data_IF_352680549261
#
_entry.id   IF_352680549261
#
_cell.length_a   1.000
_cell.length_b   1.000
_cell.length_c   1.000
_cell.angle_alpha   90.00
_cell.angle_beta   90.00
_cell.angle_gamma   90.00
#
_symmetry.space_group_name_H-M   'P 1'
#
loop_
_entity.id
_entity.type
_entity.pdbx_description
1 polymer ?
#
# COMPACT_ATOMS: atom_id res chain seq x y z
N UNK A 1 23.51 -1.85 -1.76
CA UNK A 1 24.94 -1.75 -2.43
C UNK A 1 25.68 -0.86 -2.22
N UNK A 2 26.84 -0.89 -2.54
CA UNK A 2 27.72 0.68 -2.55
C UNK A 2 27.55 1.34 -3.72
N UNK A 3 27.30 2.38 -3.47
CA UNK A 3 27.00 3.41 -5.24
C UNK A 3 27.63 2.99 -6.17
N UNK A 4 27.76 3.38 -7.26
CA UNK A 4 29.12 3.47 -7.97
C UNK A 4 30.44 4.20 -7.90
N UNK A 5 30.95 3.86 -8.08
CA UNK A 5 32.25 4.92 -8.24
C UNK A 5 32.49 5.86 -9.25
N UNK A 6 33.01 7.02 -9.61
CA UNK A 6 32.95 8.11 -10.43
C UNK A 6 33.75 7.90 -11.44
N UNK A 7 34.57 6.36 -11.61
CA UNK A 7 34.74 5.88 -12.54
C UNK A 7 35.48 3.83 -12.16
N UNK A 8 35.53 3.29 -13.17
CA UNK A 8 35.88 2.32 -13.09
C UNK A 8 37.42 2.06 -13.92
N UNK A 9 38.15 0.94 -13.56
CA UNK A 9 38.93 0.60 -14.27
C UNK A 9 38.67 -0.29 -15.74
N UNK A 10 39.24 -0.62 -16.24
CA UNK A 10 39.22 -1.31 -17.88
C UNK A 10 39.30 -2.91 -17.49
N UNK A 11 38.29 -3.36 -17.73
CA UNK A 11 38.14 -5.17 -17.31
C UNK A 11 38.36 -5.62 -18.71
N UNK A 12 39.27 -6.65 -19.11
CA UNK A 12 39.31 -7.86 -19.76
C UNK A 12 37.64 -8.21 -19.73
N UNK A 13 36.97 -9.02 -21.15
CA UNK A 13 36.03 -9.91 -21.21
C UNK A 13 35.11 -10.67 -19.83
N UNK A 14 36.73 -11.57 -19.93
CA UNK A 14 36.24 -12.88 -18.95
C UNK A 14 36.22 -12.48 -17.44
N UNK A 15 37.00 -11.15 -17.16
CA UNK A 15 36.75 -10.80 -15.49
C UNK A 15 35.23 -9.99 -15.66
N UNK A 16 35.08 -9.19 -16.64
CA UNK A 16 33.84 -8.51 -16.42
C UNK A 16 32.32 -9.71 -16.19
N UNK A 17 32.41 -11.15 -17.05
CA UNK A 17 31.06 -11.80 -16.95
C UNK A 17 31.52 -12.60 -15.58
N UNK A 18 32.82 -12.72 -14.93
CA UNK A 18 32.94 -13.17 -13.90
C UNK A 18 32.09 -12.51 -12.47
N UNK A 19 32.83 -11.14 -13.16
CA UNK A 19 32.27 -10.54 -11.75
C UNK A 19 30.33 -10.03 -12.01
N UNK A 20 29.90 -10.05 -12.93
CA UNK A 20 28.30 -10.06 -13.34
C UNK A 20 27.80 -11.47 -12.14
N UNK A 21 28.35 -12.52 -12.52
CA UNK A 21 28.07 -13.48 -11.73
C UNK A 21 28.68 -13.67 -10.95
N UNK A 22 29.36 -12.79 -10.03
CA UNK A 22 29.51 -12.92 -8.73
C UNK A 22 28.88 -11.90 -7.96
N UNK A 23 27.62 -11.32 -8.77
CA UNK A 23 26.71 -9.89 -8.35
C UNK A 23 27.61 -8.56 -7.84
N UNK A 24 28.50 -8.41 -8.54
CA UNK A 24 29.57 -7.12 -8.14
C UNK A 24 29.37 -6.33 -9.58
N UNK A 25 27.81 -5.86 -9.19
CA UNK A 25 27.46 -5.71 -10.65
C UNK A 25 27.84 -3.68 -10.82
N UNK A 26 27.86 -3.31 -9.52
CA UNK A 26 28.46 -1.77 -9.51
C UNK A 26 29.68 -1.18 -9.74
N UNK A 27 30.54 -2.39 -10.13
CA UNK A 27 31.94 -2.69 -10.53
C UNK A 27 31.64 -2.75 -12.11
N UNK A 28 31.16 -2.80 -12.97
CA UNK A 28 31.53 -3.73 -13.82
C UNK A 28 30.03 -2.27 -15.17
N UNK A 29 29.42 -1.74 -14.73
CA UNK A 29 28.23 -0.70 -15.73
C UNK A 29 28.97 -0.25 -16.70
N UNK A 30 29.94 0.74 -16.48
CA UNK A 30 30.58 1.58 -17.50
C UNK A 30 31.65 0.47 -18.40
N UNK A 31 31.96 -0.79 -18.06
CA UNK A 31 32.55 -1.58 -18.62
C UNK A 31 31.97 -2.09 -19.79
N UNK A 32 30.86 -2.70 -19.13
CA UNK A 32 29.54 -2.77 -19.73
C UNK A 32 29.04 -2.77 -21.34
N UNK A 33 28.42 -1.41 -20.93
CA UNK A 33 28.06 0.25 -21.68
C UNK A 33 29.83 0.48 -22.87
N UNK A 34 30.86 0.55 -22.30
CA UNK A 34 32.19 0.64 -23.11
C UNK A 34 31.90 -0.78 -24.11
N UNK A 35 31.95 -1.94 -23.50
CA UNK A 35 31.86 -2.78 -24.85
C UNK A 35 30.88 -3.02 -26.16
N UNK A 36 29.14 -2.71 -25.64
CA UNK A 36 28.20 -2.49 -26.45
C UNK A 36 28.11 -0.96 -27.04
N UNK A 37 28.80 0.31 -26.56
CA UNK A 37 29.13 1.24 -27.66
C UNK A 37 30.27 1.40 -28.68
N UNK A 38 31.37 0.56 -28.62
CA UNK A 38 32.66 -0.33 -29.08
C UNK A 38 32.20 -1.15 -29.94
N UNK A 39 31.55 -2.11 -29.42
CA UNK A 39 31.48 -3.41 -30.21
C UNK A 39 30.18 -3.73 -31.09
N UNK A 40 28.91 -2.77 -30.79
CA UNK A 40 27.57 -3.11 -31.05
C UNK A 40 27.08 -1.57 -30.93
N UNK A 41 27.50 -0.97 -32.01
CA UNK A 41 27.03 0.64 -32.28
C UNK A 41 25.16 0.41 -32.10
N UNK A 42 24.60 -0.21 -33.30
CA UNK A 42 23.38 -0.26 -33.32
C UNK A 42 22.58 -0.47 -32.10
N UNK A 43 22.59 -1.23 -31.05
CA UNK A 43 22.97 -1.72 -30.04
C UNK A 43 22.42 -0.93 -28.82
N UNK A 44 23.74 0.06 -28.95
CA UNK A 44 23.81 0.91 -27.72
C UNK A 44 23.27 2.64 -28.53
N UNK A 45 22.30 2.60 -29.97
CA UNK A 45 21.88 3.75 -30.19
C UNK A 45 20.60 2.82 -29.63
N UNK A 46 20.15 1.73 -29.37
CA UNK A 46 18.82 1.20 -28.86
C UNK A 46 18.67 1.35 -27.73
N UNK A 47 19.69 1.22 -26.65
CA UNK A 47 19.51 1.29 -25.80
C UNK A 47 19.65 2.63 -25.16
N UNK A 48 20.34 3.27 -25.79
CA UNK A 48 19.97 4.83 -25.43
C UNK A 48 18.90 5.57 -25.73
N UNK A 49 18.16 5.31 -27.00
CA UNK A 49 16.85 5.75 -27.01
C UNK A 49 15.42 5.30 -26.05
N UNK A 50 15.97 3.92 -25.57
CA UNK A 50 15.06 3.31 -24.54
C UNK A 50 15.17 3.88 -23.44
N UNK A 51 16.72 4.21 -22.78
CA UNK A 51 16.59 5.56 -21.57
C UNK A 51 16.22 6.69 -21.86
N UNK A 52 16.26 7.07 -22.70
CA UNK A 52 15.69 8.56 -23.27
C UNK A 52 14.28 8.58 -22.81
N UNK A 53 13.92 7.42 -23.22
CA UNK A 53 12.13 6.96 -23.36
C UNK A 53 11.68 6.91 -21.90
N UNK A 54 12.33 6.23 -21.17
CA UNK A 54 12.02 5.82 -19.91
C UNK A 54 12.32 6.82 -18.79
N UNK A 55 13.23 7.25 -19.10
CA UNK A 55 14.03 8.39 -17.96
C UNK A 55 13.89 9.79 -18.24
N UNK A 56 13.79 10.44 -19.65
CA UNK A 56 13.93 11.09 -20.32
C UNK A 56 16.09 12.03 -19.96
N UNK A 57 16.46 10.79 -20.35
CA UNK A 57 17.78 10.99 -20.20
C UNK A 57 19.04 10.77 -20.93
N UNK A 58 19.50 11.58 -22.08
CA UNK A 58 20.47 11.42 -22.87
C UNK A 58 21.71 11.07 -22.37
N UNK A 59 22.24 9.58 -22.72
CA UNK A 59 23.49 9.04 -22.60
C UNK A 59 24.61 9.60 -23.19
N UNK A 60 26.33 9.20 -22.60
CA UNK A 60 26.92 9.62 -23.91
C UNK A 60 27.96 8.58 -23.47
N UNK A 61 28.53 7.85 -24.52
CA UNK A 61 29.05 7.05 -24.61
C UNK A 61 30.52 6.45 -23.83
N UNK A 62 30.55 5.55 -22.39
CA UNK A 62 31.44 5.82 -21.77
C UNK A 62 32.72 5.76 -22.64
N UNK A 63 34.45 6.73 -22.10
CA UNK A 63 35.30 7.35 -22.57
C UNK A 63 36.23 6.38 -21.57
N UNK A 64 37.61 6.09 -22.13
CA UNK A 64 38.10 5.52 -21.79
C UNK A 64 39.69 6.27 -21.91
N UNK A 65 40.27 6.89 -20.36
CA UNK A 65 41.44 7.64 -20.26
C UNK A 65 42.77 6.96 -20.68
N UNK A 66 43.27 7.07 -21.83
CA UNK A 66 44.39 6.00 -22.12
C UNK A 66 45.71 5.88 -21.43
N UNK A 67 46.03 7.41 -20.31
CA UNK A 67 47.20 6.76 -19.44
C UNK A 67 46.41 5.98 -18.61
N UNK A 68 45.20 5.81 -18.01
CA UNK A 68 45.37 5.40 -16.66
C UNK A 68 44.21 4.15 -16.86
N UNK A 69 44.26 4.03 -18.01
CA UNK A 69 43.27 2.48 -18.39
C UNK A 69 41.59 2.82 -18.05
N UNK A 70 40.86 4.14 -17.35
CA UNK A 70 40.05 4.89 -16.62
C UNK A 70 38.88 4.74 -17.37
N UNK A 71 38.00 4.31 -16.87
CA UNK A 71 36.39 4.42 -17.98
C UNK A 71 36.02 5.45 -17.45
N UNK A 72 35.08 6.51 -17.61
CA UNK A 72 34.44 7.70 -17.13
C UNK A 72 32.89 7.65 -18.18
N UNK A 73 31.73 7.68 -17.88
CA UNK A 73 30.81 7.96 -18.29
C UNK A 73 29.72 9.26 -17.78
N UNK A 74 29.55 10.25 -18.89
CA UNK A 74 28.15 10.92 -18.01
C UNK A 74 26.51 10.76 -18.76
N UNK A 75 25.84 11.36 -18.23
CA UNK A 75 24.35 11.53 -18.68
C UNK A 75 23.92 12.86 -18.36
N UNK A 76 22.83 12.93 -19.54
CA UNK A 76 22.19 14.48 -18.94
C UNK A 76 20.53 14.69 -19.12
N UNK A 77 20.04 14.42 -17.96
CA UNK A 77 18.18 15.11 -17.98
C UNK A 77 17.99 15.44 -18.53
N UNK A 78 16.47 15.85 -19.24
CA UNK A 78 15.65 17.05 -19.74
C UNK A 78 16.83 18.41 -19.24
N UNK A 79 16.83 19.33 -20.00
CA UNK A 79 17.05 20.36 -19.33
C UNK A 79 18.54 20.38 -18.52
N UNK A 80 18.73 19.83 -17.99
CA UNK A 80 20.13 19.90 -17.02
C UNK A 80 21.14 19.86 -17.59
N UNK A 81 22.17 19.20 -16.67
CA UNK A 81 24.00 19.90 -16.98
C UNK A 81 24.11 18.28 -17.28
N UNK A 82 25.23 18.03 -17.44
CA UNK A 82 26.00 16.54 -18.00
C UNK A 82 26.63 16.86 -16.54
N UNK A 83 26.43 15.44 -16.22
CA UNK A 83 26.79 14.69 -15.16
C UNK A 83 27.36 13.30 -14.82
N UNK A 84 28.20 13.03 -14.18
CA UNK A 84 28.40 11.88 -13.74
C UNK A 84 27.81 10.56 -13.46
N UNK A 85 27.31 9.07 -14.12
CA UNK A 85 27.23 8.56 -14.01
C UNK A 85 26.76 7.70 -12.69
N UNK A 86 27.96 7.83 -11.29
CA UNK A 86 27.74 8.06 -10.14
C UNK A 86 26.58 8.59 -9.72
N UNK A 87 26.30 9.85 -9.89
CA UNK A 87 24.92 10.79 -9.61
C UNK A 87 23.96 10.44 -10.00
N UNK A 88 23.66 9.67 -10.68
CA UNK A 88 22.34 9.15 -11.55
C UNK A 88 22.00 8.04 -10.05
N UNK A 89 20.35 8.72 -10.07
CA UNK A 89 19.65 7.84 -8.92
C UNK A 89 19.87 6.35 -8.97
N UNK A 90 19.41 5.61 -7.97
CA UNK A 90 19.77 4.15 -7.75
C UNK A 90 19.27 3.02 -8.89
N UNK A 91 17.64 3.87 -9.25
CA UNK A 91 16.72 3.19 -9.98
C UNK A 91 17.31 3.23 -11.50
N UNK A 92 17.76 4.57 -11.86
CA UNK A 92 18.26 4.78 -13.09
C UNK A 92 19.71 3.54 -12.85
N UNK A 93 20.60 3.80 -12.34
CA UNK A 93 21.69 3.09 -12.72
C UNK A 93 21.68 1.33 -12.60
N UNK A 94 20.57 0.71 -11.90
CA UNK A 94 20.10 -0.57 -11.94
C UNK A 94 19.23 -0.80 -13.29
N UNK A 95 18.27 -0.06 -14.11
CA UNK A 95 18.29 -0.44 -15.83
C UNK A 95 19.19 0.32 -16.46
N UNK A 96 20.15 0.73 -16.38
CA UNK A 96 21.06 0.97 -17.39
C UNK A 96 21.79 -0.09 -17.13
N UNK A 97 21.97 -0.78 -16.23
CA UNK A 97 22.74 -1.97 -16.01
C UNK A 97 22.13 -3.34 -16.62
N UNK A 98 20.73 -3.51 -15.68
CA UNK A 98 19.68 -4.67 -16.55
C UNK A 98 19.91 -4.53 -18.30
N UNK A 99 19.50 -3.25 -18.44
CA UNK A 99 19.40 -3.29 -20.21
C UNK A 99 20.95 -3.38 -20.87
N UNK A 100 22.15 -2.52 -20.68
CA UNK A 100 23.52 -2.60 -20.87
C UNK A 100 23.89 -4.55 -21.18
N UNK A 101 22.76 -5.31 -20.20
CA UNK A 101 23.01 -6.84 -19.97
C UNK A 101 22.37 -7.54 -21.06
N UNK A 102 21.12 -6.56 -21.28
CA UNK A 102 20.22 -7.83 -22.09
C UNK A 102 20.47 -7.16 -23.41
N UNK A 103 20.99 -5.96 -23.86
CA UNK A 103 21.49 -5.55 -25.07
C UNK A 103 23.04 -6.50 -25.44
N UNK A 104 23.90 -6.81 -24.49
CA UNK A 104 25.17 -7.00 -24.92
C UNK A 104 25.07 -8.49 -25.39
N UNK A 105 24.33 -9.38 -24.78
CA UNK A 105 23.60 -11.11 -24.73
C UNK A 105 22.46 -11.32 -25.71
N UNK A 106 22.67 -12.51 -26.00
CA UNK A 106 21.35 -12.93 -27.00
C UNK A 106 21.20 -14.62 -26.35
N UNK A 107 19.93 -14.78 -26.12
CA UNK A 107 19.56 -16.14 -25.34
C UNK A 107 20.25 -16.57 -24.20
N UNK A 108 20.18 -15.52 -23.12
CA UNK A 108 20.47 -15.10 -21.64
C UNK A 108 19.34 -15.50 -20.51
N UNK A 109 19.48 -16.07 -19.58
CA UNK A 109 18.84 -15.97 -18.81
C UNK A 109 18.80 -14.74 -17.29
N UNK A 110 18.11 -13.89 -17.58
CA UNK A 110 18.46 -13.08 -16.15
C UNK A 110 18.00 -13.63 -14.63
N UNK A 111 18.61 -13.56 -13.66
CA UNK A 111 17.77 -13.85 -12.40
C UNK A 111 17.88 -12.35 -12.14
N UNK A 112 16.77 -11.75 -11.47
CA UNK A 112 16.46 -10.45 -11.04
C UNK A 112 16.05 -10.84 -9.77
N UNK A 113 16.86 -10.34 -8.66
CA UNK A 113 16.40 -9.52 -7.22
C UNK A 113 15.73 -8.25 -7.09
N UNK A 114 14.40 -8.00 -6.75
CA UNK A 114 14.02 -6.71 -6.63
C UNK A 114 14.74 -5.70 -7.85
N UNK A 115 14.24 -5.98 -9.10
CA UNK A 115 14.95 -5.13 -9.91
C UNK A 115 13.79 -3.51 -9.81
N UNK A 116 12.55 -3.59 -9.11
CA UNK A 116 11.88 -2.41 -8.71
C UNK A 116 11.68 -1.93 -7.51
N UNK A 117 12.71 -2.14 -6.67
CA UNK A 117 12.88 -1.06 -5.50
C UNK A 117 13.54 -0.63 -5.15
N UNK A 118 13.92 0.98 -5.99
CA UNK A 118 14.38 1.92 -6.21
C UNK A 118 13.60 2.75 -7.64
N UNK A 119 12.00 2.39 -8.02
CA UNK A 119 11.36 2.68 -8.80
C UNK A 119 10.28 3.00 -8.14
N UNK A 120 9.94 5.04 -8.76
CA UNK A 120 8.97 4.68 -8.72
C UNK A 120 7.50 3.87 -8.96
N UNK A 121 6.29 3.75 -8.31
CA UNK A 121 5.11 2.94 -8.31
C UNK A 121 4.99 2.69 -10.07
N UNK A 122 4.58 4.36 -10.19
CA UNK A 122 4.44 4.20 -11.81
C UNK A 122 5.05 3.79 -12.93
N UNK A 123 6.53 4.14 -12.53
CA UNK A 123 7.62 3.25 -13.21
C UNK A 123 7.78 1.98 -13.31
N UNK A 124 7.33 1.21 -12.27
CA UNK A 124 7.38 -0.50 -11.82
C UNK A 124 7.30 -1.19 -13.39
N UNK A 125 5.48 -0.80 -12.98
CA UNK A 125 5.02 -1.25 -14.61
C UNK A 125 5.33 -0.52 -15.78
N UNK A 126 5.66 0.23 -16.24
CA UNK A 126 6.50 0.90 -17.79
C UNK A 126 7.94 -0.08 -17.39
N UNK A 127 8.37 -0.02 -16.48
CA UNK A 127 9.93 -0.64 -16.41
C UNK A 127 9.60 -2.32 -16.70
N UNK A 128 8.60 -2.93 -16.14
CA UNK A 128 8.30 -4.70 -16.76
C UNK A 128 7.92 -4.96 -17.76
N UNK A 129 7.12 -3.94 -18.25
CA UNK A 129 6.29 -4.03 -19.35
C UNK A 129 7.96 -3.84 -20.53
N UNK A 130 8.44 -3.33 -20.46
CA UNK A 130 9.76 -2.64 -21.19
C UNK A 130 10.59 -3.98 -21.20
N UNK A 131 11.09 -4.61 -19.90
CA UNK A 131 11.77 -5.94 -19.93
C UNK A 131 11.28 -6.86 -20.15
N UNK A 132 9.96 -7.50 -20.40
CA UNK A 132 9.19 -8.36 -21.17
C UNK A 132 9.49 -8.50 -22.42
N UNK A 133 9.82 -7.08 -22.78
CA UNK A 133 9.51 -6.92 -24.40
C UNK A 133 10.78 -6.74 -24.76
N UNK A 134 11.94 -6.44 -24.34
CA UNK A 134 12.98 -6.40 -24.09
C UNK A 134 13.60 -8.14 -24.51
N UNK A 135 13.21 -8.97 -23.42
CA UNK A 135 13.76 -10.28 -23.19
C UNK A 135 13.05 -10.87 -24.80
N UNK A 136 12.00 -10.75 -25.19
CA UNK A 136 11.07 -11.37 -26.44
C UNK A 136 12.09 -11.17 -27.45
N UNK A 137 12.66 -10.34 -27.54
CA UNK A 137 13.30 -9.35 -28.44
C UNK A 137 14.87 -10.27 -28.67
N UNK A 138 15.72 -10.33 -27.70
CA UNK A 138 16.61 -11.11 -27.71
C UNK A 138 16.55 -12.39 -27.36
N UNK A 139 15.35 -12.98 -27.37
CA UNK A 139 15.29 -14.41 -27.16
C UNK A 139 15.79 -14.75 -25.86
N UNK A 140 15.84 -13.54 -24.61
CA UNK A 140 16.65 -14.37 -23.47
C UNK A 140 14.86 -14.59 -22.36
N UNK A 141 15.73 -14.90 -21.60
CA UNK A 141 14.73 -15.28 -20.00
C UNK A 141 14.68 -14.39 -19.15
N UNK A 142 13.60 -14.01 -18.49
CA UNK A 142 14.09 -13.21 -17.16
C UNK A 142 13.01 -14.36 -16.14
N UNK A 143 13.82 -14.54 -15.21
CA UNK A 143 13.30 -14.71 -13.65
C UNK A 143 13.80 -13.92 -12.70
N UNK A 144 12.55 -12.94 -12.38
CA UNK A 144 12.78 -11.90 -11.22
C UNK A 144 12.03 -12.39 -9.75
N UNK A 145 12.26 -11.93 -8.83
CA UNK A 145 12.06 -11.80 -7.29
C UNK A 145 11.34 -10.94 -7.23
N UNK A 146 10.26 -10.44 -6.73
CA UNK A 146 9.90 -9.38 -6.40
C UNK A 146 8.84 -9.50 -5.30
N UNK A 147 8.66 -8.00 -4.22
CA UNK A 147 7.65 -7.83 -3.62
C UNK A 147 6.41 -6.82 -4.21
N UNK A 148 6.91 -6.27 -4.90
CA UNK A 148 5.75 -5.18 -6.09
C UNK A 148 4.69 -5.61 -6.34
N UNK A 149 3.27 -5.27 -5.51
CA UNK A 149 2.11 -5.61 -6.05
C UNK A 149 1.71 -5.10 -7.97
N UNK A 150 2.20 -3.88 -7.91
CA UNK A 150 2.23 -3.66 -9.28
C UNK A 150 2.88 -4.32 -10.19
N UNK A 151 4.51 -4.97 -10.38
CA UNK A 151 5.09 -5.97 -10.92
C UNK A 151 4.25 -7.20 -10.93
N UNK A 152 3.77 -8.11 -10.09
CA UNK A 152 2.71 -9.28 -10.15
C UNK A 152 1.77 -8.61 -10.83
N UNK A 153 0.78 -7.95 -10.73
CA UNK A 153 -0.18 -7.69 -11.46
C UNK A 153 0.00 -7.46 -12.92
N UNK A 154 0.69 -6.89 -13.07
CA UNK A 154 1.97 -7.09 -14.57
C UNK A 154 2.12 -8.59 -15.26
N UNK A 155 2.65 -8.96 -14.07
CA UNK A 155 3.12 -10.61 -14.71
C UNK A 155 1.95 -11.21 -14.74
N UNK A 156 0.90 -11.45 -13.76
CA UNK A 156 0.15 -12.13 -13.75
C UNK A 156 -0.59 -12.13 -15.38
N UNK A 157 -0.36 -11.34 -16.07
CA UNK A 157 -0.80 -11.09 -17.14
C UNK A 157 -0.53 -11.75 -18.41
N UNK A 158 1.12 -11.70 -18.66
CA UNK A 158 2.08 -11.54 -19.53
C UNK A 158 3.22 -13.23 -19.65
N UNK A 159 2.93 -13.57 -18.07
CA UNK A 159 4.25 -14.82 -17.89
C UNK A 159 3.46 -15.33 -17.01
N UNK A 160 4.48 -16.26 -15.72
CA UNK A 160 4.33 -17.36 -15.03
C UNK A 160 4.63 -16.63 -13.74
N UNK A 161 3.87 -16.60 -12.66
CA UNK A 161 3.87 -15.88 -11.23
C UNK A 161 3.67 -17.55 -10.33
N UNK A 162 4.63 -17.54 -10.06
CA UNK A 162 4.93 -18.59 -8.72
C UNK A 162 4.90 -17.95 -7.24
N UNK A 163 4.16 -18.45 -6.66
CA UNK A 163 4.13 -18.14 -5.43
C UNK A 163 4.68 -18.89 -4.25
N UNK A 164 5.91 -18.49 -3.26
CA UNK A 164 6.59 -19.37 -2.59
C UNK A 164 5.75 -19.19 -1.01
N UNK A 165 4.35 -19.00 -0.60
CA UNK A 165 3.85 -19.28 0.13
C UNK A 165 3.65 -20.88 0.72
N UNK A 166 4.38 -21.45 2.05
CA UNK A 166 4.21 -22.66 1.43
C UNK A 166 4.93 -23.46 1.11
N UNK A 167 4.73 -24.87 0.26
CA UNK A 167 5.12 -25.06 -0.84
C UNK A 167 5.39 -23.76 -2.08
N UNK A 168 6.42 -23.88 -2.70
CA UNK A 168 6.40 -23.22 -4.55
C UNK A 168 5.15 -23.99 -5.15
N UNK A 169 4.72 -22.87 -5.40
CA UNK A 169 3.40 -23.19 -6.38
C UNK A 169 2.96 -22.18 -7.86
N UNK A 170 2.55 -22.75 -8.79
CA UNK A 170 2.17 -21.18 -9.57
C UNK A 170 0.90 -21.25 -9.76
N UNK A 171 0.90 -19.88 -9.46
CA UNK A 171 -0.85 -19.08 -9.54
C UNK A 171 -1.74 -19.42 -10.59
N UNK A 172 -1.52 -19.03 -11.83
CA UNK A 172 -2.10 -19.01 -12.86
C UNK A 172 -2.30 -20.45 -13.68
N UNK A 173 -2.50 -21.35 -13.10
CA UNK A 173 -2.71 -22.82 -13.94
C UNK A 173 -4.55 -22.74 -14.30
N UNK A 174 -5.23 -21.75 -14.16
CA UNK A 174 -6.79 -21.85 -14.76
C UNK A 174 -7.02 -20.75 -15.45
N UNK A 175 -6.97 -21.04 -17.01
CA UNK A 175 -8.09 -19.72 -17.61
C UNK A 175 -8.87 -18.86 -17.22
N UNK A 176 -10.22 -19.63 -16.49
CA UNK A 176 -11.10 -18.78 -15.82
C UNK A 176 -10.62 -18.03 -14.60
N UNK A 177 -9.37 -18.20 -13.89
CA UNK A 177 -8.96 -17.71 -12.83
C UNK A 177 -8.11 -15.99 -12.88
N UNK A 178 -7.73 -16.51 -14.40
CA UNK A 178 -7.12 -15.38 -14.77
C UNK A 178 -7.82 -13.92 -15.07
N UNK A 179 -9.25 -14.32 -15.49
CA UNK A 179 -10.26 -13.03 -15.96
C UNK A 179 -10.98 -12.64 -14.25
N UNK A 180 -10.71 -13.77 -13.19
CA UNK A 180 -10.93 -12.95 -11.96
C UNK A 180 -10.03 -12.51 -11.02
N UNK A 181 -8.86 -12.29 -11.41
CA UNK A 181 -7.95 -11.91 -11.30
C UNK A 181 -7.31 -10.47 -11.76
N UNK A 182 -7.89 -10.18 -12.64
CA UNK A 182 -7.99 -8.73 -13.85
C UNK A 182 -8.90 -8.08 -13.09
N UNK A 183 -10.05 -8.86 -12.24
CA UNK A 183 -11.13 -7.68 -11.84
C UNK A 183 -10.76 -7.69 -10.29
N UNK A 184 -10.28 -8.41 -9.56
CA UNK A 184 -10.26 -8.60 -7.81
C UNK A 184 -8.40 -8.02 -7.26
N UNK A 185 -7.41 -7.79 -8.36
CA UNK A 185 -6.33 -7.77 -8.14
C UNK A 185 -5.32 -8.81 -7.50
N UNK A 186 -4.12 -8.90 -7.79
CA UNK A 186 -3.19 -10.24 -7.65
C UNK A 186 -3.08 -10.37 -6.45
N UNK A 187 -2.83 -9.34 -5.42
CA UNK A 187 -2.56 -8.87 -4.12
C UNK A 187 -3.59 -9.54 -3.36
N UNK A 188 -4.64 -9.13 -3.59
CA UNK A 188 -6.35 -9.76 -2.40
C UNK A 188 -6.55 -11.38 -2.81
N UNK A 189 -5.62 -11.96 -3.73
CA UNK A 189 -5.64 -13.28 -4.21
C UNK A 189 -4.55 -13.69 -3.65
N UNK A 190 -3.90 -13.30 -3.23
CA UNK A 190 -2.26 -13.94 -2.36
C UNK A 190 -3.15 -13.69 -0.70
N UNK A 191 -3.25 -12.58 -0.84
CA UNK A 191 -3.89 -12.39 0.93
C UNK A 191 -4.58 -13.70 1.21
N UNK A 192 -5.88 -13.63 0.20
CA UNK A 192 -6.60 -14.90 0.42
C UNK A 192 -6.49 -16.51 0.56
N UNK A 193 -5.20 -16.26 -0.15
CA UNK A 193 -4.57 -17.88 -0.28
C UNK A 193 -3.96 -17.99 1.58
N UNK A 194 -3.24 -16.58 1.98
CA UNK A 194 -2.31 -17.03 2.73
C UNK A 194 -2.75 -17.40 3.90
N UNK A 195 -4.12 -16.57 4.65
CA UNK A 195 -5.41 -16.40 5.63
C UNK A 195 -6.52 -17.35 5.44
N UNK A 196 -7.00 -17.99 4.34
CA UNK A 196 -8.39 -18.11 4.18
C UNK A 196 -9.32 -17.38 4.95
N UNK A 197 -9.58 -15.95 5.45
CA UNK A 197 -10.05 -15.35 5.65
C UNK A 197 -10.36 -14.29 5.48
N UNK A 198 -11.33 -13.43 4.74
CA UNK A 198 -10.95 -11.80 4.82
C UNK A 198 -12.27 -11.00 5.09
N UNK A 199 -11.60 -9.67 5.39
CA UNK A 199 -13.06 -8.91 6.54
C UNK A 199 -12.61 -7.97 5.85
N UNK A 200 -14.09 -7.25 5.41
CA UNK A 200 -14.92 -6.10 4.67
C UNK A 200 -15.30 -5.10 5.24
N UNK A 201 -14.03 -4.32 5.50
CA UNK A 201 -14.58 -2.67 5.67
C UNK A 201 -14.93 -1.47 5.09
N UNK A 202 -15.86 -0.16 5.19
CA UNK A 202 -15.66 0.47 4.45
C UNK A 202 -14.48 1.45 4.07
N UNK A 203 -13.62 1.48 5.62
CA UNK A 203 -12.23 2.30 5.64
C UNK A 203 -11.41 1.91 6.54
N UNK A 204 -10.46 1.96 6.50
CA UNK A 204 -9.27 2.07 7.55
C UNK A 204 -9.98 2.54 8.83
N UNK A 205 -10.28 3.74 8.93
CA UNK A 205 -11.01 4.19 10.13
C UNK A 205 -11.82 3.36 10.81
N UNK A 206 -12.13 1.99 10.17
CA UNK A 206 -13.38 1.19 10.71
C UNK A 206 -12.19 0.48 11.89
N UNK A 207 -11.28 -0.20 11.41
CA UNK A 207 -10.39 -0.98 11.75
C UNK A 207 -9.87 -0.21 12.91
N UNK A 208 -9.47 1.07 13.01
CA UNK A 208 -8.67 1.98 13.53
C UNK A 208 -9.55 2.02 14.57
N UNK A 209 -10.85 2.29 14.32
CA UNK A 209 -12.01 2.42 15.85
C UNK A 209 -12.21 0.88 16.58
N UNK A 210 -12.35 0.07 15.53
CA UNK A 210 -12.62 -2.00 16.32
C UNK A 210 -11.18 -1.73 17.07
N UNK A 211 -9.83 -1.53 16.62
CA UNK A 211 -8.54 -1.13 17.83
C UNK A 211 -8.83 -0.51 18.80
N UNK A 212 -9.26 0.17 18.69
CA UNK A 212 -9.32 1.21 19.98
C UNK A 212 -10.34 1.23 21.28
N UNK A 213 -11.29 0.32 20.37
CA UNK A 213 -12.61 0.12 21.52
C UNK A 213 -12.36 -1.50 22.19
N UNK A 214 -11.74 -2.48 21.44
CA UNK A 214 -10.88 -3.40 21.55
C UNK A 214 -9.90 -3.14 22.56
N UNK A 215 -8.81 -2.19 22.65
CA UNK A 215 -7.59 -1.79 23.66
C UNK A 215 -8.71 -1.53 25.07
N UNK A 216 -9.98 -0.50 24.92
CA UNK A 216 -10.36 0.33 25.76
C UNK A 216 -11.32 -0.91 26.49
N UNK A 217 -11.64 -2.14 26.15
CA UNK A 217 -12.20 -3.19 26.91
C UNK A 217 -11.04 -4.42 27.12
N UNK A 218 -10.17 -4.38 27.00
CA UNK A 218 -9.32 -4.96 27.35
C UNK A 218 -9.21 -6.21 26.40
N UNK A 219 -9.99 -6.17 25.39
CA UNK A 219 -10.24 -7.81 24.54
C UNK A 219 -8.98 -8.64 23.77
N UNK A 220 -9.15 -9.95 23.85
CA UNK A 220 -8.33 -10.62 23.70
C UNK A 220 -7.85 -10.65 21.80
N UNK A 221 -9.03 -9.55 21.08
CA UNK A 221 -8.69 -9.88 19.58
C UNK A 221 -7.64 -8.92 19.32
N UNK A 222 -7.36 -7.96 20.53
CA UNK A 222 -6.23 -6.65 20.11
C UNK A 222 -4.95 -7.20 19.27
N UNK A 223 -3.96 -8.54 19.59
CA UNK A 223 -2.82 -8.96 18.76
C UNK A 223 -3.58 -10.20 17.22
N UNK A 224 -4.70 -10.02 17.31
CA UNK A 224 -5.14 -10.15 15.90
C UNK A 224 -5.56 -8.99 14.75
N UNK A 225 -5.73 -8.01 15.23
CA UNK A 225 -6.11 -6.90 14.23
C UNK A 225 -4.98 -6.81 13.36
N UNK A 226 -3.47 -6.69 13.79
CA UNK A 226 -2.51 -6.66 13.14
C UNK A 226 -2.09 -7.24 12.10
N UNK A 227 -3.15 -8.41 11.68
CA UNK A 227 -2.55 -9.89 11.38
C UNK A 227 -3.81 -10.38 10.46
N UNK A 228 -4.37 -9.17 9.39
CA UNK A 228 -5.74 -9.90 8.99
C UNK A 228 -5.31 -8.99 7.16
N UNK A 229 -6.05 -9.89 6.81
CA UNK A 229 -6.62 -9.53 5.31
C UNK A 229 -7.85 -8.78 5.41
N UNK A 230 -7.64 -6.89 5.34
CA UNK A 230 -8.65 -6.49 5.44
C UNK A 230 -9.09 -5.49 3.90
N UNK A 231 -9.99 -6.21 3.51
CA UNK A 231 -10.62 -5.63 2.25
C UNK A 231 -11.32 -4.17 2.20
N UNK A 232 -10.96 -3.07 1.78
CA UNK A 232 -11.63 -1.64 2.00
C UNK A 232 -12.24 -1.43 0.38
N UNK A 233 -13.73 -1.48 0.97
CA UNK A 233 -14.16 -0.94 -0.62
C UNK A 233 -14.58 0.57 -0.42
N UNK A 234 -14.35 1.16 0.02
CA UNK A 234 -15.06 2.44 -0.03
C UNK A 234 -16.19 3.07 0.04
N UNK A 235 -17.10 2.24 -0.30
CA UNK A 235 -18.63 2.49 -0.37
C UNK A 235 -18.76 1.33 0.56
N UNK A 236 -20.43 1.69 1.04
CA UNK A 236 -21.22 1.16 1.96
C UNK A 236 -22.33 0.18 1.00
N UNK A 237 -21.81 -0.56 -0.09
CA UNK A 237 -22.67 -1.83 -0.61
C UNK A 237 -22.17 -3.14 -0.95
N UNK A 238 -23.07 -3.90 -0.11
CA UNK A 238 -23.24 -5.11 0.00
C UNK A 238 -22.90 -5.73 -1.38
N UNK A 239 -23.13 -4.71 -2.74
CA UNK A 239 -23.08 -5.73 -3.80
C UNK A 239 -21.54 -5.84 -4.46
N UNK A 240 -20.85 -4.81 -3.80
CA UNK A 240 -19.06 -4.88 -3.92
C UNK A 240 -18.43 -5.63 -3.17
N UNK A 241 -18.63 -5.93 -1.81
CA UNK A 241 -18.60 -7.18 -1.02
C UNK A 241 -18.53 -8.26 -1.90
N UNK A 242 -19.98 -8.40 -2.14
CA UNK A 242 -20.40 -10.08 -3.07
C UNK A 242 -19.53 -10.35 -4.32
N UNK A 243 -19.16 -9.00 -4.69
CA UNK A 243 -18.60 -9.04 -6.62
C UNK A 243 -17.15 -9.78 -5.93
N UNK A 244 -16.16 -8.89 -4.98
CA UNK A 244 -14.58 -9.29 -4.59
C UNK A 244 -14.85 -10.87 -4.09
N UNK A 245 -15.82 -10.97 -3.07
CA UNK A 245 -15.71 -12.35 -2.23
C UNK A 245 -15.93 -13.72 -3.02
N UNK A 246 -17.13 -13.56 -3.85
CA UNK A 246 -17.49 -15.02 -4.84
C UNK A 246 -16.07 -14.76 -5.70
N UNK A 247 -15.83 -13.71 -6.20
CA UNK A 247 -14.93 -13.68 -7.01
C UNK A 247 -13.32 -14.21 -6.26
N UNK A 248 -13.28 -14.29 -5.18
CA UNK A 248 -12.15 -14.95 -4.69
C UNK A 248 -12.56 -16.51 -4.06
N UNK A 249 -13.73 -16.72 -4.30
CA UNK A 249 -14.16 -18.06 -4.04
C UNK A 249 -14.20 -18.66 -5.11
N UNK A 250 -13.90 -18.42 -6.64
CA UNK A 250 -13.68 -19.32 -7.63
C UNK A 250 -12.51 -19.42 -7.45
N UNK A 251 -11.58 -19.26 -6.77
CA UNK A 251 -9.83 -20.26 -6.55
C UNK A 251 -10.33 -21.00 -5.14
N UNK A 252 -10.69 -20.11 -4.03
CA UNK A 252 -10.48 -20.28 -2.52
C UNK A 252 -11.87 -20.97 -2.49
N UNK A 253 -12.43 -22.32 -2.53
CA UNK A 253 -13.94 -22.51 -2.18
C UNK A 253 -14.47 -22.09 -0.80
N UNK A 254 -13.26 -22.76 -0.17
CA UNK A 254 -13.40 -22.83 1.32
C UNK A 254 -13.10 -21.03 2.23
N UNK A 255 -12.90 -20.11 0.57
CA UNK A 255 -12.40 -18.57 1.78
C UNK A 255 -13.72 -18.38 2.44
N UNK A 256 -13.25 -18.09 3.94
CA UNK A 256 -14.56 -16.97 4.33
C UNK A 256 -14.34 -15.74 4.54
N UNK A 257 -15.66 -15.27 4.58
CA UNK A 257 -15.60 -13.85 4.72
C UNK A 257 -16.48 -13.32 5.76
N UNK A 258 -16.31 -11.84 6.18
CA UNK A 258 -16.95 -11.16 7.57
C UNK A 258 -16.92 -9.67 7.06
N UNK A 259 -18.07 -9.18 7.07
CA UNK A 259 -18.31 -7.82 6.62
C UNK A 259 -18.94 -7.15 8.09
N UNK A 260 -19.09 -5.87 7.56
CA UNK A 260 -19.30 -5.03 8.94
C UNK A 260 -19.88 -3.56 7.84
N UNK A 261 -21.24 -3.36 7.87
CA UNK A 261 -21.41 -1.89 6.79
C UNK A 261 -21.67 -0.92 8.11
N UNK A 262 -21.93 0.11 7.60
CA UNK A 262 -22.77 1.24 8.15
C UNK A 262 -23.70 1.25 8.38
N UNK A 263 -25.43 1.30 8.66
CA UNK A 263 -26.45 1.22 8.36
C UNK A 263 -26.86 1.92 7.11
N UNK A 264 -27.25 0.64 6.73
CA UNK A 264 -28.16 0.84 5.25
C UNK A 264 -29.57 0.38 5.22
N UNK A 265 -30.28 0.97 4.55
CA UNK A 265 -32.03 0.76 4.08
C UNK A 265 -32.22 -0.59 3.62
N UNK A 266 -31.46 -1.45 3.70
CA UNK A 266 -31.66 -2.90 2.92
C UNK A 266 -31.23 -3.79 4.10
N UNK A 267 -32.09 -5.23 3.63
CA UNK A 267 -31.89 -6.58 4.50
C UNK A 267 -30.41 -6.78 4.16
N UNK A 268 -29.77 -7.65 4.71
CA UNK A 268 -29.23 -8.53 4.65
C UNK A 268 -29.28 -9.53 4.14
N UNK A 269 -29.16 -10.30 3.03
CA UNK A 269 -29.46 -11.96 3.40
C UNK A 269 -27.90 -12.45 3.59
N UNK A 270 -28.38 -14.04 4.93
CA UNK A 270 -27.07 -14.76 4.99
C UNK A 270 -26.65 -15.20 3.21
N UNK A 271 -25.62 -15.01 2.82
CA UNK A 271 -24.49 -15.50 1.71
C UNK A 271 -23.63 -16.71 2.44
N UNK A 272 -23.27 -17.84 1.95
CA UNK A 272 -22.99 -18.97 2.01
C UNK A 272 -21.43 -18.60 1.81
N UNK A 273 -20.71 -19.15 3.28
CA UNK A 273 -19.50 -18.37 3.61
C UNK A 273 -19.02 -16.82 4.24
N UNK A 274 -19.85 -16.12 4.18
CA UNK A 274 -19.56 -14.56 4.03
C UNK A 274 -20.62 -14.22 5.53
N UNK A 275 -20.19 -14.41 6.64
CA UNK A 275 -21.09 -13.48 7.77
C UNK A 275 -20.93 -11.76 7.63
N UNK A 276 -22.13 -11.58 7.57
CA UNK A 276 -22.59 -10.23 7.51
C UNK A 276 -23.06 -9.26 8.74
N UNK A 277 -22.69 -8.29 9.52
CA UNK A 277 -23.32 -7.39 10.05
C UNK A 277 -23.17 -5.85 9.82
N UNK A 278 -24.08 -5.12 10.13
CA UNK A 278 -24.38 -3.93 10.34
C UNK A 278 -24.76 -3.53 11.66
N UNK A 279 -24.21 -1.64 11.52
CA UNK A 279 -24.56 -0.89 12.82
C UNK A 279 -25.81 -0.55 12.81
N UNK A 280 -26.26 -0.43 14.08
CA UNK A 280 -27.68 -0.45 14.36
C UNK A 280 -28.04 1.28 14.30
N UNK A 281 -26.72 1.70 14.43
CA UNK A 281 -26.32 3.68 14.47
C UNK A 281 -26.33 3.95 13.12
N UNK A 282 -26.40 5.01 12.81
CA UNK A 282 -25.92 6.08 11.33
C UNK A 282 -24.56 5.15 10.48
N UNK A 283 -23.71 5.32 11.43
CA UNK A 283 -22.08 5.25 11.34
C UNK A 283 -21.47 4.66 12.27
N UNK A 284 -20.12 4.04 12.40
CA UNK A 284 -19.00 3.48 13.86
C UNK A 284 -19.21 4.92 14.36
N UNK A 285 -18.47 6.27 14.14
CA UNK A 285 -18.57 7.60 15.08
C UNK A 285 -19.93 7.75 15.88
N UNK A 286 -21.06 6.99 15.33
CA UNK A 286 -22.08 7.47 16.54
C UNK A 286 -21.76 6.76 17.66
N UNK A 287 -21.24 5.54 17.77
CA UNK A 287 -20.94 5.30 19.29
C UNK A 287 -19.81 5.87 20.44
N UNK A 288 -19.08 7.12 19.84
CA UNK A 288 -18.56 7.67 20.90
C UNK A 288 -19.89 8.81 21.66
N UNK A 289 -19.39 8.45 22.83
CA UNK A 289 -20.04 9.46 24.34
C UNK A 289 -19.60 10.58 23.72
N UNK A 290 -20.53 11.18 22.61
CA UNK A 290 -20.62 13.34 23.12
C UNK A 290 -21.90 13.52 24.17
N UNK A 291 -21.45 14.40 24.42
CA UNK A 291 -20.00 15.54 24.12
C UNK A 291 -19.07 15.46 25.05
N UNK A 292 -19.40 14.50 25.89
CA UNK A 292 -18.05 14.01 27.24
C UNK A 292 -16.65 14.07 27.01
N UNK A 293 -16.79 12.93 26.13
CA UNK A 293 -15.24 12.47 25.56
C UNK A 293 -14.92 13.85 24.72
N UNK A 294 -15.05 14.23 24.48
CA UNK A 294 -14.94 15.65 23.25
C UNK A 294 -14.01 16.54 24.40
N UNK A 295 -14.73 17.34 25.83
CA UNK A 295 -14.25 18.06 26.54
C UNK A 295 -13.06 17.19 27.49
N UNK A 296 -13.23 16.07 27.60
CA UNK A 296 -11.90 15.74 27.83
C UNK A 296 -10.73 15.35 27.36
N UNK A 297 -11.16 15.47 25.62
CA UNK A 297 -10.00 15.79 24.86
C UNK A 297 -9.20 16.85 24.99
N UNK A 298 -10.04 17.96 25.16
CA UNK A 298 -10.09 19.24 25.11
C UNK A 298 -9.07 19.59 26.68
N UNK A 299 -9.58 18.63 27.49
CA UNK A 299 -8.34 19.00 28.63
C UNK A 299 -7.27 18.78 28.69
N UNK A 300 -6.95 17.24 28.04
CA UNK A 300 -5.84 17.04 27.75
C UNK A 300 -4.69 17.74 27.08
N UNK A 301 -5.45 18.95 26.15
CA UNK A 301 -4.93 19.97 25.51
C UNK A 301 -4.47 21.04 26.02
N UNK A 302 -5.19 21.56 27.36
CA UNK A 302 -4.79 22.35 28.26
C UNK A 302 -2.78 21.99 28.88
N UNK A 303 -2.07 21.25 28.36
CA UNK A 303 -1.17 21.70 28.88
C UNK A 303 0.31 22.56 28.21
N UNK A 304 -0.42 23.04 27.20
CA UNK A 304 0.57 23.83 26.34
C UNK A 304 0.33 26.00 27.48
N UNK A 305 1.78 26.54 27.43
CA UNK A 305 1.52 27.45 28.65
C UNK A 305 1.26 29.17 27.11
N UNK A 306 0.83 28.83 26.01
CA UNK A 306 0.44 29.84 25.26
C UNK A 306 -0.83 29.87 24.78
N UNK A 307 -1.82 29.46 25.34
CA UNK A 307 -3.13 29.70 24.82
C UNK A 307 -3.31 30.19 25.85
N UNK A 308 -4.09 31.71 25.49
CA UNK A 308 -5.43 32.73 25.47
C UNK A 308 -6.11 32.26 26.15
N UNK A 309 -6.83 31.12 25.93
CA UNK A 309 -8.37 30.99 26.13
C UNK A 309 -8.41 29.38 26.84
N UNK A 310 -8.95 29.21 27.57
CA UNK A 310 -9.01 27.73 28.02
C UNK A 310 -9.52 26.44 26.83
N UNK A 311 -8.97 25.45 26.76
CA UNK A 311 -9.66 24.90 25.59
C UNK A 311 -10.53 23.83 25.89
N UNK A 312 -11.20 23.34 27.18
CA UNK A 312 -12.22 23.20 27.97
C UNK A 312 -13.51 24.24 27.34
N UNK A 313 -12.89 25.41 27.77
CA UNK A 313 -14.34 26.64 27.45
C UNK A 313 -14.55 26.78 25.93
N UNK A 314 -13.18 26.52 25.23
CA UNK A 314 -13.46 26.68 23.41
C UNK A 314 -14.31 25.62 23.11
N UNK A 315 -14.04 24.40 23.75
CA UNK A 315 -14.90 23.13 22.76
C UNK A 315 -16.08 23.09 23.75
N UNK A 316 -16.49 23.90 25.20
CA UNK A 316 -18.07 23.84 25.25
C UNK A 316 -18.60 25.36 24.18
N UNK A 317 -18.23 26.03 24.35
CA UNK A 317 -18.32 26.93 23.25
C UNK A 317 -18.53 26.27 21.75
N UNK A 318 -17.97 25.39 21.20
CA UNK A 318 -17.84 25.27 19.83
C UNK A 318 -19.14 23.86 19.83
N UNK A 319 -19.49 22.89 20.71
CA UNK A 319 -20.42 21.98 21.09
C UNK A 319 -21.59 22.81 21.34
N UNK A 320 -21.70 23.96 22.18
CA UNK A 320 -23.32 24.72 22.03
C UNK A 320 -23.41 25.18 20.72
N UNK A 321 -22.50 25.61 20.05
CA UNK A 321 -22.71 26.26 18.95
C UNK A 321 -23.09 25.68 17.70
N UNK A 322 -22.97 23.91 17.95
CA UNK A 322 -23.29 23.25 16.16
C UNK A 322 -24.11 22.31 16.73
N UNK A 323 -24.53 21.80 18.70
CA UNK A 323 -25.34 20.68 18.90
C UNK A 323 -26.63 21.56 19.84
N UNK A 324 -27.75 21.27 19.33
CA UNK A 324 -29.46 21.54 19.76
C UNK A 324 -29.04 21.39 21.62
N UNK A 325 -29.33 22.48 22.53
CA UNK A 325 -29.25 22.40 23.59
C UNK A 325 -30.52 20.88 24.17
N UNK A 326 -31.41 20.74 23.45
CA UNK A 326 -32.19 19.49 23.75
C UNK A 326 -31.52 18.29 23.39
N UNK A 327 -30.35 18.34 22.15
CA UNK A 327 -29.63 16.73 22.33
C UNK A 327 -29.07 16.64 23.11
N UNK A 328 -27.96 17.81 23.74
CA UNK A 328 -27.14 17.52 24.61
C UNK A 328 -27.94 17.22 25.79
N UNK A 329 -29.05 17.68 26.37
CA UNK A 329 -29.76 17.40 27.69
C UNK A 329 -30.60 16.11 27.59
N UNK A 330 -30.84 15.38 26.47
CA UNK A 330 -31.10 14.05 26.62
C UNK A 330 -30.29 13.17 25.17
N UNK A 331 -29.22 12.91 26.46
CA UNK A 331 -28.24 11.34 25.43
C UNK A 331 -29.09 9.91 24.89
N UNK A 332 -30.23 9.77 25.32
CA UNK A 332 -30.96 8.98 24.67
C UNK A 332 -31.29 9.29 23.23
N UNK A 333 -31.58 11.02 22.96
CA UNK A 333 -32.26 10.76 22.09
C UNK A 333 -32.22 10.65 21.07
N UNK A 334 -33.16 9.81 19.49
CA UNK A 334 -33.08 9.06 18.70
C UNK A 334 -32.02 9.62 17.37
N UNK A 335 -31.99 11.21 17.40
CA UNK A 335 -31.27 12.18 16.81
C UNK A 335 -29.52 11.60 16.95
N UNK A 336 -29.08 11.24 17.93
CA UNK A 336 -27.45 10.81 18.41
C UNK A 336 -27.10 9.33 17.40
N UNK A 337 -28.46 8.64 17.14
CA UNK A 337 -28.60 7.18 16.36
C UNK A 337 -28.45 7.62 14.91
N UNK A 338 -29.59 8.27 14.28
CA UNK A 338 -29.76 9.00 12.96
C UNK A 338 -28.50 9.93 12.31
N UNK A 339 -27.91 10.85 13.04
CA UNK A 339 -27.20 12.07 12.41
C UNK A 339 -26.33 11.35 12.35
N UNK A 340 -25.42 11.81 11.11
CA UNK A 340 -23.96 11.65 10.41
C UNK A 340 -23.15 12.39 11.39
N UNK A 341 -22.77 11.64 12.54
CA UNK A 341 -21.62 12.23 13.54
C UNK A 341 -20.58 12.76 13.09
N UNK A 342 -19.94 12.11 12.09
CA UNK A 342 -18.67 12.39 11.46
C UNK A 342 -18.77 13.67 10.64
N UNK A 343 -19.79 13.75 10.00
CA UNK A 343 -19.53 14.94 9.11
C UNK A 343 -20.50 16.26 9.51
N UNK A 344 -21.79 16.02 10.10
CA UNK A 344 -22.42 16.72 11.04
C UNK A 344 -22.13 17.32 12.08
N UNK A 345 -21.58 16.89 12.93
CA UNK A 345 -21.09 17.13 14.16
C UNK A 345 -19.50 17.33 14.45
N UNK A 346 -18.82 16.17 14.25
CA UNK A 346 -17.87 16.14 14.56
C UNK A 346 -16.35 17.37 14.23
N UNK A 347 -16.58 17.24 13.15
CA UNK A 347 -16.35 17.89 12.21
C UNK A 347 -16.29 19.59 11.80
N UNK A 348 -17.50 20.25 12.28
CA UNK A 348 -18.07 21.26 12.76
C UNK A 348 -17.29 21.77 14.10
N UNK A 349 -17.48 20.55 14.92
CA UNK A 349 -17.37 21.17 16.00
C UNK A 349 -15.98 21.42 16.27
N UNK A 350 -15.05 20.37 15.99
CA UNK A 350 -13.09 20.82 15.56
C UNK A 350 -13.03 22.04 15.06
N UNK A 351 -13.93 21.83 14.08
CA UNK A 351 -13.62 23.25 12.96
C UNK A 351 -13.70 24.38 13.62
N UNK A 352 -14.94 24.48 14.58
CA UNK A 352 -15.09 25.61 15.54
C UNK A 352 -13.89 25.96 17.09
N UNK A 353 -13.78 24.62 17.59
CA UNK A 353 -12.53 24.67 18.81
C UNK A 353 -11.57 25.08 18.23
N UNK A 354 -10.73 24.86 17.01
CA UNK A 354 -9.78 25.24 16.63
C UNK A 354 -9.61 26.65 16.25
N UNK A 355 -10.72 27.13 15.60
CA UNK A 355 -11.09 28.43 15.23
C UNK A 355 -11.20 29.23 16.50
N UNK A 356 -11.87 29.23 17.49
CA UNK A 356 -11.80 29.72 18.89
C UNK A 356 -10.41 29.76 19.65
N UNK A 357 -9.52 29.33 19.35
CA UNK A 357 -8.50 29.38 19.87
C UNK A 357 -7.87 30.00 18.93
N UNK A 358 -7.69 30.04 17.66
CA UNK A 358 -7.04 30.99 16.72
C UNK A 358 -5.82 30.05 16.17
N UNK A 359 -6.27 29.12 15.98
CA UNK A 359 -5.41 27.58 15.41
C UNK A 359 -5.63 27.21 14.28
N UNK A 360 -4.94 26.80 13.74
CA UNK A 360 -5.12 25.64 12.24
C UNK A 360 -5.77 23.94 12.86
N UNK A 361 -6.72 23.50 11.88
CA UNK A 361 -7.68 22.52 12.33
C UNK A 361 -6.32 21.31 12.10
N UNK A 362 -6.25 20.29 13.00
CA UNK A 362 -5.18 19.49 13.45
C UNK A 362 -5.92 18.34 14.08
N UNK A 363 -7.30 18.24 14.13
CA UNK A 363 -7.60 17.02 14.18
C UNK A 363 -9.36 16.81 13.33
N UNK A 364 -9.18 15.60 12.55
CA UNK A 364 -9.90 15.45 11.05
C UNK A 364 -10.72 13.72 11.71
N UNK A 365 -11.24 13.31 10.63
CA UNK A 365 -11.87 11.99 10.59
C UNK A 365 -11.31 11.12 10.78
N UNK A 366 -9.52 10.85 10.36
CA UNK A 366 -8.98 9.88 10.33
C UNK A 366 -8.51 9.89 11.82
N UNK A 367 -8.48 10.84 12.87
CA UNK A 367 -8.20 10.79 14.03
C UNK A 367 -9.30 10.66 14.77
N UNK A 368 -10.39 10.36 15.14
CA UNK A 368 -11.20 10.00 15.37
C UNK A 368 -11.44 8.63 16.73
N UNK A 369 -10.90 7.93 16.12
CA UNK A 369 -10.45 6.46 16.97
C UNK A 369 -9.78 6.70 18.43
N UNK A 370 -8.95 8.11 18.38
CA UNK A 370 -8.10 8.75 19.47
C UNK A 370 -9.10 9.06 20.55
N UNK A 371 -10.23 9.03 20.10
CA UNK A 371 -11.27 9.85 20.90
C UNK A 371 -11.64 8.44 22.07
N UNK A 372 -11.88 7.52 21.38
CA UNK A 372 -12.36 5.78 22.47
C UNK A 372 -11.28 6.05 23.86
N UNK A 373 -10.11 6.32 23.36
CA UNK A 373 -9.08 6.08 24.49
C UNK A 373 -9.26 7.17 26.00
N UNK A 374 -10.78 7.99 25.60
CA UNK A 374 -11.04 9.05 26.26
C UNK A 374 -12.57 8.64 26.88
N UNK A 375 -12.93 7.08 26.06
CA UNK A 375 -14.26 7.01 27.01
C UNK A 375 -13.78 5.84 28.48
N UNK A 376 -15.14 5.94 29.23
CA UNK A 376 -15.16 4.72 30.17
C UNK A 376 -16.12 3.67 29.56
N UNK A 377 -15.49 2.63 30.46
CA UNK A 377 -15.35 1.39 29.57
C UNK A 377 -17.17 0.81 29.70
N UNK A 378 -17.56 1.82 30.83
CA UNK A 378 -19.83 1.53 31.42
C UNK A 378 -19.97 2.77 30.25
N UNK A 379 -19.47 3.41 29.47
CA UNK A 379 -19.75 4.43 27.92
C UNK A 379 -19.93 3.39 26.44
N UNK A 380 -19.44 2.14 27.04
CA UNK A 380 -19.22 1.60 25.84
C UNK A 380 -20.63 1.19 25.45
N UNK A 381 -21.40 1.26 24.33
CA UNK A 381 -22.39 0.93 23.70
C UNK A 381 -22.28 -1.07 23.98
N UNK A 382 -23.38 -1.73 23.86
CA UNK A 382 -22.97 -3.23 23.95
C UNK A 382 -22.97 -3.29 22.89
N UNK A 383 -23.14 -2.78 21.69
CA UNK A 383 -23.51 -3.71 20.19
C UNK A 383 -22.00 -3.45 19.98
N UNK A 384 -21.19 -2.34 20.09
CA UNK A 384 -19.70 -2.80 20.44
C UNK A 384 -18.95 -4.10 20.84
N UNK A 385 -19.41 -4.04 21.49
CA UNK A 385 -18.66 -5.71 22.15
C UNK A 385 -19.10 -6.94 21.57
N UNK A 386 -20.53 -6.78 21.17
CA UNK A 386 -20.93 -7.86 20.40
C UNK A 386 -20.25 -8.12 18.92
N UNK A 387 -19.88 -7.09 18.15
CA UNK A 387 -19.54 -6.82 16.87
C UNK A 387 -18.11 -7.09 16.90
N UNK A 388 -17.47 -6.83 17.68
CA UNK A 388 -16.22 -7.36 18.02
C UNK A 388 -15.74 -8.80 19.01
N UNK A 389 -16.77 -9.12 19.49
CA UNK A 389 -17.24 -10.33 19.60
C UNK A 389 -17.15 -11.72 18.75
N UNK A 390 -17.93 -10.86 17.26
CA UNK A 390 -18.57 -11.38 16.43
C UNK A 390 -17.21 -11.63 15.69
N UNK A 391 -16.54 -10.55 15.09
CA UNK A 391 -15.20 -10.65 14.48
C UNK A 391 -13.95 -11.46 15.34
N UNK A 392 -14.35 -11.88 16.35
CA UNK A 392 -13.42 -12.52 17.10
C UNK A 392 -13.42 -14.37 17.03
N UNK A 393 -14.89 -14.01 17.13
CA UNK A 393 -15.17 -15.98 16.71
C UNK A 393 -14.75 -16.21 14.91
N UNK A 394 -14.78 -15.10 14.32
CA UNK A 394 -14.93 -15.47 12.88
C UNK A 394 -13.28 -15.88 12.93
N UNK A 395 -12.56 -15.14 13.70
CA UNK A 395 -11.12 -15.08 13.41
C UNK A 395 -10.28 -16.02 13.81
N UNK A 396 -11.13 -16.89 15.11
CA UNK A 396 -10.67 -17.97 15.59
C UNK A 396 -10.12 -19.27 14.91
N UNK A 397 -9.08 -19.94 14.99
CA UNK A 397 -9.28 -21.22 14.29
C UNK A 397 -9.92 -21.90 14.55
N UNK A 398 -10.66 -22.60 13.09
CA UNK A 398 -11.81 -23.75 13.31
C UNK A 398 -11.35 -25.05 14.67
N UNK A 399 -11.97 -25.19 15.01
CA UNK A 399 -11.84 -26.14 16.19
C UNK A 399 -10.89 -27.65 15.39
N UNK A 400 -10.11 -27.90 15.55
CA UNK A 400 -9.45 -28.99 15.22
C UNK A 400 -10.31 -30.50 14.26
N UNK A 401 -10.60 -31.05 13.73
CA UNK A 401 -11.73 -31.45 13.42
C UNK A 401 -11.73 -33.20 14.45
#
# INVERSE_FOLDING_TARGET
>A
MSGLAPFEDRLVRDVLFRKIGEGRTSEVLRNLLWILSTEQPEKWQNLSADIDRLFAARLFAPVLSEPGGILTMEYQELGGKRLDLSSAGRGFQQMLLILGFLYSGKNSILLLDEPDAHLEVLRQKEVHQFLSQSAAQTGSQIILATHSETVLDEAAQTGQVIAFVGKPHDLIKRSELKKALNLIGYTDYVQAERFGKVVYMEGSTDISMIKAFAQLLGHPIVPMLDRLFVKYLSSNRPDDTYSHFFGLREAFADLRGWALYDRIDKRINEKPGLMEAMWKRREFVNYLHVPDVLYRWAELQSKSPAMTLHPREAMRTAVQKTIAPAHIEDPEDQWWHEEKMSDAILAPVFSRYFKELGLPVAFNKGDYYRLVALMLPEEVDREIAEKINSLYQFLRPDPAP
#
